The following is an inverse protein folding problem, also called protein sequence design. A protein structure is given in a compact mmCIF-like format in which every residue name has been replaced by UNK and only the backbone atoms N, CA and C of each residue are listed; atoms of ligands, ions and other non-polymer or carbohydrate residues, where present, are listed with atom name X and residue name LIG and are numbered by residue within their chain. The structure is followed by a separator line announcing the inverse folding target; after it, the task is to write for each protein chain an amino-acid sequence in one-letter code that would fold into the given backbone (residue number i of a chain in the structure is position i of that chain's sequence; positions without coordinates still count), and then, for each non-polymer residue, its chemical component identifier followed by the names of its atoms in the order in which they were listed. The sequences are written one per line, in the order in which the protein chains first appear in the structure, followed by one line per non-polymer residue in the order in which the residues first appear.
data_IF_235629044459
#
_entry.id   IF_235629044459
#
_cell.length_a   1.000
_cell.length_b   1.000
_cell.length_c   1.000
_cell.angle_alpha   90.00
_cell.angle_beta   90.00
_cell.angle_gamma   90.00
#
_symmetry.space_group_name_H-M   'P 1'
#
loop_
_entity.id
_entity.type
_entity.pdbx_description
1 polymer ?
#
# COMPACT_ATOMS: atom_id res chain seq x y z
N UNK A 1 -2.23 3.47 -29.98
CA UNK A 1 -0.69 3.39 -29.13
C UNK A 1 -1.13 4.47 -27.84
N UNK A 2 -0.98 4.35 -26.92
CA UNK A 2 -1.79 5.33 -26.27
C UNK A 2 -0.34 5.82 -25.65
N UNK A 3 -0.06 7.18 -25.85
CA UNK A 3 0.98 7.78 -25.18
C UNK A 3 0.99 7.88 -23.42
N UNK A 4 1.12 7.19 -22.31
CA UNK A 4 1.37 7.12 -21.64
C UNK A 4 2.39 8.31 -20.72
N UNK A 5 1.18 9.06 -19.84
CA UNK A 5 1.67 10.39 -19.27
C UNK A 5 3.15 9.71 -18.69
N UNK A 6 4.03 10.61 -18.94
CA UNK A 6 5.48 10.37 -18.60
C UNK A 6 5.82 11.62 -16.89
N UNK A 7 6.57 10.91 -15.97
CA UNK A 7 7.04 11.76 -14.91
C UNK A 7 8.62 11.97 -14.82
N UNK A 8 9.21 12.76 -14.63
CA UNK A 8 10.55 12.86 -14.55
C UNK A 8 11.00 14.16 -13.69
N UNK A 9 11.60 13.73 -12.90
CA UNK A 9 12.68 14.59 -11.90
C UNK A 9 13.90 14.23 -11.76
N UNK A 10 14.42 15.44 -11.40
CA UNK A 10 16.45 15.17 -10.95
C UNK A 10 16.01 16.50 -9.86
N UNK A 11 16.44 16.01 -8.53
CA UNK A 11 16.52 16.83 -7.77
C UNK A 11 18.19 17.60 -7.35
N UNK A 12 17.92 18.47 -6.97
CA UNK A 12 18.87 19.11 -6.65
C UNK A 12 20.21 18.87 -5.63
N UNK A 13 21.49 18.57 -5.72
CA UNK A 13 22.36 18.13 -5.09
C UNK A 13 22.20 18.76 -3.30
N UNK A 14 22.01 17.49 -2.18
CA UNK A 14 21.63 18.10 -0.76
C UNK A 14 22.78 17.62 -0.13
N UNK A 15 23.63 18.16 0.57
CA UNK A 15 25.11 18.18 1.24
C UNK A 15 24.48 18.32 2.95
N UNK A 16 24.91 16.83 3.41
CA UNK A 16 24.66 16.94 4.83
C UNK A 16 25.72 16.03 5.72
N UNK A 17 25.87 16.65 6.73
CA UNK A 17 26.80 16.33 7.87
C UNK A 17 26.56 15.31 8.37
N UNK A 18 25.48 15.25 9.06
CA UNK A 18 24.64 13.83 9.80
C UNK A 18 23.68 13.40 8.98
N UNK A 19 23.50 11.95 8.42
CA UNK A 19 22.69 11.13 7.82
C UNK A 19 21.71 10.75 9.07
N UNK A 20 21.77 11.17 9.85
CA UNK A 20 20.49 10.68 11.18
C UNK A 20 18.95 11.60 10.75
N UNK A 21 18.55 11.11 10.30
CA UNK A 21 16.59 11.10 10.07
C UNK A 21 16.36 12.75 10.29
N UNK A 22 16.76 13.49 9.42
CA UNK A 22 16.37 15.22 9.59
C UNK A 22 16.51 15.99 7.65
N UNK A 23 17.07 15.29 7.26
CA UNK A 23 16.23 15.36 5.65
C UNK A 23 15.63 14.92 4.97
N UNK A 24 14.15 15.17 5.29
CA UNK A 24 13.10 15.49 4.64
C UNK A 24 12.69 16.03 3.24
N UNK A 25 13.34 15.55 2.22
CA UNK A 25 12.88 16.40 1.16
C UNK A 25 11.37 15.80 0.37
N UNK A 26 10.70 17.15 0.39
CA UNK A 26 9.37 16.80 0.01
C UNK A 26 9.63 17.62 -1.49
N UNK A 27 8.47 17.15 -2.66
CA UNK A 27 8.19 17.96 -3.99
C UNK A 27 7.33 17.71 -4.72
N UNK A 28 6.83 18.31 -5.52
CA UNK A 28 5.53 17.65 -6.28
C UNK A 28 5.94 18.25 -7.70
N UNK A 29 5.56 16.90 -8.75
CA UNK A 29 6.54 16.72 -9.90
C UNK A 29 4.82 16.61 -10.57
N UNK A 30 4.34 17.40 -11.58
CA UNK A 30 3.58 17.57 -12.57
C UNK A 30 1.64 16.58 -11.85
N UNK A 31 1.79 16.65 -10.00
CA UNK A 31 0.60 16.81 -9.61
C UNK A 31 1.16 15.32 -8.69
N UNK A 32 2.19 14.73 -9.00
CA UNK A 32 3.17 13.11 -8.42
C UNK A 32 3.85 13.98 -7.52
N UNK A 33 3.24 13.82 -5.62
CA UNK A 33 4.37 14.49 -4.78
C UNK A 33 4.59 13.05 -4.34
N UNK A 34 6.26 13.91 -3.72
CA UNK A 34 7.06 12.85 -3.53
C UNK A 34 7.96 13.32 -2.34
N UNK A 35 8.24 12.17 -0.98
CA UNK A 35 9.11 12.11 0.08
C UNK A 35 10.21 11.69 -0.31
N UNK A 36 11.31 12.09 0.14
CA UNK A 36 12.86 11.14 0.48
C UNK A 36 13.32 11.66 1.61
N UNK A 37 13.99 10.51 2.52
CA UNK A 37 14.95 10.53 3.28
C UNK A 37 16.27 9.50 3.32
N UNK A 38 17.43 9.93 3.99
CA UNK A 38 18.74 9.06 4.24
C UNK A 38 18.10 8.36 5.67
N UNK A 39 19.00 7.17 5.77
CA UNK A 39 19.28 7.00 7.33
C UNK A 39 20.47 5.80 7.47
N UNK A 40 20.93 5.87 8.22
CA UNK A 40 21.88 4.90 8.25
C UNK A 40 21.56 3.70 9.49
N UNK A 41 21.73 2.32 9.17
CA UNK A 41 21.46 1.13 9.88
C UNK A 41 22.50 0.18 10.07
N UNK A 42 23.12 0.39 11.18
CA UNK A 42 24.28 -0.45 11.05
C UNK A 42 25.73 0.34 10.80
N UNK A 43 26.01 -0.03 9.55
CA UNK A 43 27.44 -0.10 8.51
C UNK A 43 26.06 0.36 7.47
N UNK A 44 25.29 0.07 7.21
CA UNK A 44 24.60 0.20 4.96
C UNK A 44 23.99 1.79 5.90
N UNK A 45 24.07 2.40 4.50
CA UNK A 45 23.32 3.31 4.26
C UNK A 45 21.78 2.98 3.39
N UNK A 46 21.01 3.62 3.63
CA UNK A 46 19.71 3.10 3.23
C UNK A 46 19.24 4.44 2.60
N UNK A 47 18.61 4.90 1.38
CA UNK A 47 17.77 5.65 0.86
C UNK A 47 16.34 5.58 0.91
N UNK A 48 15.39 6.12 1.21
CA UNK A 48 13.78 5.95 1.40
C UNK A 48 13.46 6.89 0.65
N UNK A 49 12.34 6.28 -0.14
CA UNK A 49 10.96 7.37 -1.02
C UNK A 49 9.82 7.00 -0.86
N UNK A 50 8.87 7.86 -0.96
CA UNK A 50 7.44 7.56 -0.34
C UNK A 50 6.86 9.04 -1.91
N UNK A 51 6.01 8.09 -2.16
CA UNK A 51 5.49 8.96 -3.65
C UNK A 51 3.87 8.89 -3.43
N UNK A 52 2.92 9.38 -3.53
CA UNK A 52 1.84 10.13 -3.29
C UNK A 52 1.43 10.71 -4.73
N UNK A 53 0.28 9.84 -5.75
CA UNK A 53 -0.25 9.85 -6.16
C UNK A 53 -1.70 9.98 -6.54
N UNK A 54 -2.33 10.44 -5.12
CA UNK A 54 -3.75 9.86 -5.47
C UNK A 54 -4.79 11.30 -5.74
N UNK A 55 -3.87 12.40 -5.97
CA UNK A 55 -4.88 13.55 -6.54
C UNK A 55 -5.17 13.22 -7.52
N UNK A 56 -4.19 12.06 -8.39
CA UNK A 56 -3.97 11.27 -10.09
C UNK A 56 -5.05 10.66 -10.28
N UNK A 57 -5.32 9.97 -9.24
CA UNK A 57 -6.53 8.88 -9.66
C UNK A 57 -7.90 9.64 -10.39
N UNK A 58 -8.18 10.62 -10.36
CA UNK A 58 -8.93 11.58 -11.12
C UNK A 58 -8.77 11.38 -12.45
N UNK A 59 -7.39 11.19 -13.00
CA UNK A 59 -6.55 11.84 -14.27
C UNK A 59 -6.63 9.58 -14.48
N UNK A 60 -7.10 8.74 -13.97
CA UNK A 60 -7.32 7.26 -14.23
C UNK A 60 -6.05 6.62 -14.15
N UNK A 61 -4.78 7.57 -13.03
CA UNK A 61 -3.67 6.97 -13.17
C UNK A 61 -3.83 5.75 -11.74
N UNK A 62 -3.34 4.98 -11.86
CA UNK A 62 -3.34 4.18 -10.73
C UNK A 62 -1.69 3.46 -10.05
N UNK A 63 -0.96 4.01 -10.86
CA UNK A 63 0.49 3.66 -10.23
C UNK A 63 1.15 3.64 -11.40
N UNK A 64 2.44 3.75 -11.13
CA UNK A 64 3.67 4.16 -11.87
C UNK A 64 4.53 2.93 -12.25
N UNK A 65 5.37 2.72 -13.52
CA UNK A 65 6.65 2.23 -13.56
C UNK A 65 7.46 2.92 -14.32
N UNK A 66 8.54 2.62 -13.66
CA UNK A 66 9.85 3.56 -14.02
C UNK A 66 11.31 2.91 -13.80
N UNK A 67 11.97 4.13 -13.58
CA UNK A 67 13.48 3.83 -13.19
C UNK A 67 13.55 5.02 -12.33
N UNK A 68 14.41 4.48 -11.06
CA UNK A 68 14.96 5.60 -9.81
C UNK A 68 16.38 5.34 -9.92
N UNK A 69 16.93 6.46 -9.92
CA UNK A 69 18.46 6.71 -9.57
C UNK A 69 18.69 7.93 -8.78
N UNK A 70 19.89 6.90 -7.98
CA UNK A 70 20.47 7.69 -6.76
C UNK A 70 22.47 7.86 -6.62
N UNK A 71 22.27 9.22 -6.60
CA UNK A 71 23.81 9.87 -6.92
C UNK A 71 24.54 9.80 -5.24
N UNK A 72 25.56 9.18 -4.74
CA UNK A 72 25.83 9.82 -3.28
C UNK A 72 27.19 9.87 -3.76
N UNK A 73 27.99 10.93 -2.81
CA UNK A 73 29.29 11.01 -2.57
C UNK A 73 29.73 11.22 -1.07
N UNK A 74 30.88 11.06 -0.91
CA UNK A 74 31.66 11.60 0.31
C UNK A 74 33.17 11.97 -0.11
N UNK A 75 33.64 11.14 -1.28
CA UNK A 75 35.16 11.29 -2.04
C UNK A 75 34.24 11.32 -3.06
N UNK A 76 34.13 9.98 -3.51
CA UNK A 76 33.70 9.51 -5.00
C UNK A 76 32.41 9.67 -5.08
N UNK A 77 31.92 10.04 -6.53
CA UNK A 77 30.31 9.67 -6.94
C UNK A 77 29.98 8.47 -7.25
N UNK A 78 29.32 7.96 -6.27
CA UNK A 78 29.01 6.48 -6.84
C UNK A 78 27.35 6.76 -7.05
N UNK A 79 26.83 6.18 -7.89
CA UNK A 79 25.39 5.50 -8.75
C UNK A 79 24.44 5.02 -8.63
N UNK A 80 23.38 4.34 -7.91
CA UNK A 80 22.94 3.30 -8.48
C UNK A 80 20.93 3.43 -8.96
N UNK A 81 20.73 2.66 -9.44
CA UNK A 81 19.57 2.65 -10.25
C UNK A 81 18.59 1.44 -9.93
N UNK A 82 17.52 1.41 -9.59
CA UNK A 82 16.43 0.65 -9.36
C UNK A 82 15.13 0.80 -10.69
N UNK A 83 14.83 -0.19 -10.54
CA UNK A 83 13.25 -0.24 -11.22
C UNK A 83 12.50 -0.48 -10.37
N UNK A 84 10.94 0.74 -10.24
CA UNK A 84 10.62 0.65 -9.40
C UNK A 84 8.91 0.03 -10.14
N UNK A 85 7.78 -0.48 -9.35
CA UNK A 85 6.73 -0.64 -9.96
C UNK A 85 6.09 -0.45 -9.41
N UNK A 86 5.29 0.92 -8.91
CA UNK A 86 4.77 1.60 -7.71
C UNK A 86 3.25 0.84 -8.06
N UNK A 87 2.61 0.45 -7.06
CA UNK A 87 1.29 0.16 -6.97
C UNK A 87 0.19 0.70 -5.46
N UNK A 88 1.22 1.09 -4.59
CA UNK A 88 0.38 1.46 -3.61
C UNK A 88 0.90 2.68 -3.29
N UNK A 89 -0.15 3.44 -2.88
CA UNK A 89 0.14 5.14 -2.73
C UNK A 89 0.92 5.63 -1.41
N UNK A 90 1.59 6.02 -0.77
CA UNK A 90 2.03 6.54 0.30
C UNK A 90 3.25 5.50 0.97
N UNK A 91 3.31 4.67 0.08
CA UNK A 91 3.99 2.96 1.08
C UNK A 91 5.86 3.63 0.88
N UNK A 92 6.39 3.87 1.83
CA UNK A 92 7.99 3.83 1.67
C UNK A 92 8.23 2.90 1.01
N UNK A 93 9.37 3.27 0.14
CA UNK A 93 10.61 2.30 -0.97
C UNK A 93 12.03 2.70 -0.03
N UNK A 94 12.19 1.64 0.31
CA UNK A 94 13.60 1.44 1.32
C UNK A 94 14.43 0.61 0.40
N UNK A 95 15.72 1.51 -0.26
CA UNK A 95 16.66 0.53 -1.13
C UNK A 95 18.00 0.70 -0.21
N UNK A 96 18.43 -0.38 0.01
CA UNK A 96 19.91 -0.57 0.75
C UNK A 96 21.05 0.03 -0.82
N UNK A 97 21.82 0.85 -0.31
CA UNK A 97 23.21 0.96 -1.12
C UNK A 97 24.49 0.75 -0.43
N UNK A 98 24.44 0.61 0.87
CA UNK A 98 25.50 0.30 1.11
C UNK A 98 26.65 0.93 0.98
N UNK A 99 27.67 1.15 1.85
CA UNK A 99 29.26 2.17 1.76
C UNK A 99 29.99 1.44 1.34
N UNK A 100 30.46 1.87 -0.02
CA UNK A 100 31.53 1.24 -0.45
C UNK A 100 33.16 1.72 0.00
N UNK A 101 33.81 0.33 -0.04
CA UNK A 101 35.33 0.44 0.84
C UNK A 101 35.76 1.43 0.67
N UNK A 102 35.74 1.91 -0.72
CA UNK A 102 36.29 3.18 -1.00
C UNK A 102 35.94 4.83 -0.31
N UNK A 103 34.89 4.86 -0.22
CA UNK A 103 34.29 5.69 0.53
C UNK A 103 34.11 5.72 2.59
N UNK A 104 34.57 4.24 2.66
CA UNK A 104 35.13 4.44 4.27
C UNK A 104 36.24 5.10 4.41
N UNK A 105 36.81 5.23 3.24
CA UNK A 105 38.74 5.95 3.76
C UNK A 105 38.67 7.48 4.27
N UNK A 106 37.62 7.70 3.92
CA UNK A 106 37.48 9.59 3.51
C UNK A 106 37.13 9.87 5.30
N UNK A 107 38.09 10.90 5.69
CA UNK A 107 37.58 11.37 7.06
C UNK A 107 37.01 12.79 6.63
N UNK A 108 35.93 12.80 5.84
CA UNK A 108 34.76 13.87 5.69
C UNK A 108 33.55 13.27 5.61
N UNK A 109 33.26 13.89 6.57
CA UNK A 109 31.58 13.98 7.89
C UNK A 109 30.66 14.49 6.88
N UNK A 110 31.03 15.05 5.35
CA UNK A 110 30.03 15.49 4.53
C UNK A 110 29.56 14.59 3.48
N UNK A 111 28.20 14.16 3.50
CA UNK A 111 27.79 13.59 2.11
C UNK A 111 26.60 14.12 1.47
N UNK A 112 27.14 14.20 0.38
CA UNK A 112 26.20 14.69 -0.68
C UNK A 112 25.36 13.65 -1.55
N UNK A 113 24.27 13.81 -1.68
CA UNK A 113 22.96 13.29 -2.17
C UNK A 113 22.10 14.08 -3.37
N UNK A 114 21.88 12.96 -4.46
CA UNK A 114 21.11 13.81 -5.32
C UNK A 114 20.11 12.20 -6.04
N UNK A 115 18.80 12.77 -6.24
CA UNK A 115 18.33 11.49 -7.14
C UNK A 115 17.48 11.98 -8.54
N UNK A 116 16.87 10.80 -9.26
CA UNK A 116 16.25 10.74 -10.09
C UNK A 116 15.48 10.47 -10.55
N UNK A 117 14.17 10.42 -10.72
CA UNK A 117 13.08 9.15 -11.37
C UNK A 117 12.29 9.67 -12.86
N UNK A 118 12.15 9.03 -13.34
CA UNK A 118 11.51 8.47 -14.90
C UNK A 118 10.44 7.25 -14.68
N UNK A 119 9.13 8.04 -14.55
CA UNK A 119 8.12 7.47 -14.14
C UNK A 119 6.91 7.29 -15.09
N UNK A 120 6.50 5.98 -15.47
CA UNK A 120 5.25 6.00 -16.73
C UNK A 120 4.31 5.68 -16.20
N UNK A 121 3.06 6.30 -15.94
CA UNK A 121 1.72 6.21 -15.74
C UNK A 121 1.53 5.22 -16.07
N UNK A 122 1.16 4.23 -15.06
CA UNK A 122 0.37 2.77 -14.96
C UNK A 122 -1.32 3.17 -15.30
N UNK A 123 -1.93 3.43 -16.30
CA UNK A 123 -3.37 3.90 -16.17
C UNK A 123 -4.33 2.29 -15.98
N UNK A 124 -5.19 2.17 -14.98
CA UNK A 124 -6.01 1.24 -14.55
C UNK A 124 -6.92 1.50 -15.26
N UNK A 125 -7.78 0.13 -15.44
CA UNK A 125 -9.40 0.09 -15.57
C UNK A 125 -9.90 1.54 -14.43
N UNK A 126 -10.97 2.19 -15.38
CA UNK A 126 -11.88 2.58 -14.89
C UNK A 126 -12.87 1.62 -14.03
N UNK A 127 -13.21 2.06 -12.75
CA UNK A 127 -14.67 1.21 -11.92
C UNK A 127 -15.26 1.32 -13.33
N UNK A 128 -15.92 -0.35 -13.31
CA UNK A 128 -17.21 -0.64 -14.24
C UNK A 128 -18.12 0.59 -14.05
N UNK A 129 -19.13 1.11 -15.17
CA UNK A 129 -20.16 1.59 -14.52
C UNK A 129 -21.53 1.03 -13.93
N UNK A 130 -21.21 0.05 -13.72
CA UNK A 130 -22.20 -0.74 -12.96
C UNK A 130 -21.86 -0.88 -11.41
N UNK A 131 -20.94 -0.84 -11.22
CA UNK A 131 -20.38 -0.77 -9.82
C UNK A 131 -20.98 0.56 -8.93
N UNK A 132 -20.99 1.99 -9.52
CA UNK A 132 -21.80 3.38 -9.36
C UNK A 132 -22.46 3.03 -9.13
N UNK A 133 -23.76 2.58 -10.33
CA UNK A 133 -24.99 2.40 -10.43
C UNK A 133 -25.69 2.18 -9.21
N UNK A 134 -24.97 0.91 -8.68
CA UNK A 134 -25.73 0.47 -7.29
C UNK A 134 -25.83 1.02 -5.94
N UNK A 135 -25.18 2.57 -6.66
CA UNK A 135 -25.40 3.90 -5.04
C UNK A 135 -26.14 4.76 -5.43
N UNK A 136 -27.31 4.83 -6.48
CA UNK A 136 -28.30 5.46 -6.87
C UNK A 136 -29.31 5.80 -5.85
N UNK A 137 -30.30 6.89 -5.60
CA UNK A 137 -31.50 6.78 -4.75
C UNK A 137 -32.40 5.82 -5.37
N UNK A 138 -32.93 5.22 -4.08
CA UNK A 138 -34.11 4.17 -4.53
C UNK A 138 -35.02 4.06 -3.43
N UNK A 139 -35.97 3.53 -3.47
CA UNK A 139 -36.86 3.55 -2.67
C UNK A 139 -36.25 2.12 -1.08
N UNK A 140 -35.18 1.90 -1.42
CA UNK A 140 -34.42 1.32 -0.13
C UNK A 140 -32.87 1.73 0.54
N UNK A 141 -33.04 3.17 0.23
CA UNK A 141 -32.12 4.06 0.31
C UNK A 141 -32.77 4.63 1.20
N UNK A 142 -31.69 4.97 2.49
CA UNK A 142 -32.49 6.28 3.72
C UNK A 142 -31.30 6.74 3.90
N UNK A 143 -29.68 7.01 3.60
CA UNK A 143 -29.16 7.59 3.88
C UNK A 143 -28.11 8.10 2.61
N UNK A 144 -27.60 9.22 2.87
CA UNK A 144 -26.59 9.62 1.79
C UNK A 144 -25.68 10.18 2.41
N UNK A 145 -24.05 8.74 1.87
CA UNK A 145 -22.52 9.44 2.22
C UNK A 145 -22.15 10.40 1.29
N UNK A 146 -21.25 11.16 1.57
CA UNK A 146 -20.56 12.29 0.46
C UNK A 146 -19.57 12.15 0.69
N UNK A 147 -18.37 12.06 -0.24
CA UNK A 147 -17.30 11.69 -0.27
C UNK A 147 -16.29 12.30 -1.97
N UNK A 148 -15.77 13.46 -1.77
CA UNK A 148 -15.54 13.88 -2.57
C UNK A 148 -15.93 14.65 -3.72
N UNK A 149 -17.41 15.59 -3.12
CA UNK A 149 -18.59 15.47 -3.70
C UNK A 149 -19.45 14.82 -4.43
N UNK A 150 -19.28 13.54 -4.36
CA UNK A 150 -19.63 12.34 -4.98
C UNK A 150 -20.99 11.71 -4.03
N UNK A 151 -22.30 11.74 -4.17
CA UNK A 151 -22.94 11.10 -3.33
C UNK A 151 -23.44 9.88 -3.69
N UNK A 152 -23.38 8.68 -2.43
CA UNK A 152 -23.78 7.62 -2.61
C UNK A 152 -24.71 7.72 -1.44
N UNK A 153 -25.94 6.90 -2.27
CA UNK A 153 -27.39 6.55 -1.73
C UNK A 153 -27.16 4.97 -0.90
N UNK A 154 -27.43 5.02 0.33
CA UNK A 154 -27.33 3.67 1.07
C UNK A 154 -28.66 3.13 2.17
N UNK A 155 -28.48 2.26 2.37
CA UNK A 155 -29.22 1.78 3.48
C UNK A 155 -28.28 1.41 4.47
N UNK A 156 -29.23 2.02 5.62
CA UNK A 156 -28.49 2.67 7.03
C UNK A 156 -28.69 1.03 7.63
N UNK A 157 -29.80 0.10 7.77
CA UNK A 157 -29.63 -1.10 8.46
C UNK A 157 -28.81 -2.02 7.75
N UNK A 158 -28.54 -2.00 6.74
CA UNK A 158 -27.64 -2.92 5.58
C UNK A 158 -26.17 -2.48 6.07
N UNK A 159 -26.06 -1.39 5.84
CA UNK A 159 -24.36 -0.90 6.00
C UNK A 159 -24.31 -1.41 7.57
N UNK A 160 -25.19 -0.65 8.27
CA UNK A 160 -24.83 -1.25 9.88
C UNK A 160 -24.51 -2.64 10.23
N UNK A 161 -25.12 -3.60 9.67
CA UNK A 161 -25.51 -4.69 9.69
C UNK A 161 -23.62 -5.72 9.25
N UNK A 162 -23.35 -4.82 8.07
CA UNK A 162 -22.32 -5.48 7.94
C UNK A 162 -21.33 -4.29 8.48
N UNK A 163 -20.80 -3.32 8.88
CA UNK A 163 -20.09 -2.40 9.92
C UNK A 163 -20.45 -2.15 10.85
N UNK A 164 -19.58 -2.04 12.04
CA UNK A 164 -19.27 -1.83 13.63
C UNK A 164 -19.17 0.14 13.57
N UNK A 165 -18.93 0.31 12.32
CA UNK A 165 -18.16 2.05 12.34
C UNK A 165 -19.60 2.72 11.80
N UNK A 166 -20.14 2.09 10.71
CA UNK A 166 -21.22 3.08 10.12
C UNK A 166 -22.81 2.52 11.23
N UNK A 167 -22.62 1.47 11.76
CA UNK A 167 -23.37 0.66 12.97
C UNK A 167 -23.76 1.89 13.85
N UNK A 168 -22.48 2.25 14.74
CA UNK A 168 -22.47 3.35 15.52
C UNK A 168 -22.45 4.74 15.15
N UNK A 169 -22.26 4.89 13.23
CA UNK A 169 -22.20 6.20 12.75
C UNK A 169 -24.00 6.76 12.60
N UNK A 170 -24.59 5.67 12.37
CA UNK A 170 -26.07 6.15 12.33
C UNK A 170 -26.86 5.74 13.52
N UNK A 171 -26.17 5.06 14.73
CA UNK A 171 -26.75 5.11 15.71
C UNK A 171 -27.35 5.73 16.75
N UNK A 172 -25.71 6.64 16.97
CA UNK A 172 -24.96 7.13 17.64
C UNK A 172 -25.99 8.62 18.01
N UNK A 173 -26.44 9.69 19.14
CA UNK A 173 -26.78 10.64 18.94
C UNK A 173 -25.57 11.53 18.58
N UNK A 174 -24.61 11.22 17.64
CA UNK A 174 -24.06 12.54 17.07
C UNK A 174 -24.81 13.07 16.06
N UNK A 175 -24.03 14.42 15.81
CA UNK A 175 -24.42 15.32 14.57
C UNK A 175 -25.16 14.60 13.44
N UNK A 176 -24.29 13.88 13.37
CA UNK A 176 -24.61 12.81 11.66
C UNK A 176 -25.42 12.11 11.69
N UNK A 177 -26.16 11.45 12.66
CA UNK A 177 -27.19 11.05 12.71
C UNK A 177 -28.31 11.08 12.05
N UNK A 178 -28.55 13.18 12.49
CA UNK A 178 -29.73 14.12 11.83
C UNK A 178 -29.51 14.64 10.36
N UNK A 179 -28.11 14.62 9.81
CA UNK A 179 -27.74 15.08 8.84
C UNK A 179 -28.46 14.53 7.78
N UNK A 180 -29.08 15.00 6.70
CA UNK A 180 -29.11 15.15 5.26
C UNK A 180 -28.32 13.75 4.38
N UNK A 181 -27.05 14.43 4.73
CA UNK A 181 -26.31 14.38 4.24
C UNK A 181 -24.65 14.21 4.73
N UNK A 182 -24.00 12.44 4.84
CA UNK A 182 -23.33 12.32 5.82
C UNK A 182 -21.60 12.52 5.31
N UNK A 183 -20.88 13.59 5.26
CA UNK A 183 -19.32 13.76 4.74
C UNK A 183 -18.48 12.86 5.53
N UNK A 184 -17.92 11.70 4.49
CA UNK A 184 -16.97 10.72 4.80
C UNK A 184 -15.52 11.26 4.15
N UNK A 185 -14.67 11.62 5.60
CA UNK A 185 -13.16 12.29 4.58
C UNK A 185 -12.22 11.04 4.67
N UNK A 186 -10.98 11.64 4.13
CA UNK A 186 -10.20 10.80 4.36
C UNK A 186 -9.90 9.55 3.43
N UNK A 187 -10.94 9.19 2.71
CA UNK A 187 -11.26 8.17 1.32
C UNK A 187 -11.86 8.28 0.15
N UNK A 188 -11.30 7.93 -0.69
CA UNK A 188 -11.26 8.07 -2.12
C UNK A 188 -12.43 7.59 -2.93
N UNK A 189 -13.42 8.05 -3.25
CA UNK A 189 -14.90 7.91 -4.04
C UNK A 189 -14.81 6.29 -4.49
N UNK A 190 -13.60 6.56 -5.51
CA UNK A 190 -13.93 4.85 -5.80
C UNK A 190 -13.34 3.87 -4.98
N UNK A 191 -12.40 3.82 -3.96
CA UNK A 191 -12.05 3.05 -3.30
C UNK A 191 -13.48 2.86 -2.28
N UNK A 192 -14.01 3.93 -1.79
CA UNK A 192 -15.31 3.58 -0.78
C UNK A 192 -16.15 2.66 -1.86
N UNK A 193 -16.80 3.07 -2.95
CA UNK A 193 -17.31 2.14 -3.35
C UNK A 193 -16.77 0.89 -4.25
N UNK A 194 -15.54 0.58 -4.01
CA UNK A 194 -15.32 -0.74 -4.62
C UNK A 194 -15.55 -1.46 -3.07
N UNK A 195 -15.35 -1.03 -1.81
CA UNK A 195 -15.21 -1.26 -0.47
C UNK A 195 -16.88 -1.75 0.07
N UNK A 196 -17.85 -0.78 -0.61
CA UNK A 196 -19.43 -1.25 -0.21
C UNK A 196 -19.69 -2.62 -1.33
N UNK A 197 -19.06 -2.26 -3.00
CA UNK A 197 -19.45 -2.86 -3.50
C UNK A 197 -19.07 -4.34 -3.16
N UNK A 198 -18.14 -4.57 -2.38
CA UNK A 198 -17.83 -6.29 -1.94
C UNK A 198 -18.64 -6.98 -1.65
N UNK A 199 -19.17 -5.87 -0.48
CA UNK A 199 -20.93 -6.44 0.47
C UNK A 199 -22.06 -7.05 -0.59
N UNK A 200 -22.28 -6.05 -1.46
CA UNK A 200 -23.64 -6.20 -2.39
C UNK A 200 -24.15 -7.33 -2.60
N UNK A 201 -25.77 -7.52 -2.52
CA UNK A 201 -26.04 -8.97 -2.54
C UNK A 201 -26.25 -9.43 -4.61
N UNK A 202 -26.10 -8.05 -5.21
CA UNK A 202 -26.44 -8.40 -6.47
C UNK A 202 -24.82 -7.94 -7.28
N UNK A 203 -24.27 -8.44 -7.82
CA UNK A 203 -23.06 -8.60 -8.57
C UNK A 203 -22.07 -8.15 -7.58
N UNK A 204 -21.65 -8.61 -7.15
CA UNK A 204 -20.26 -8.69 -5.55
C UNK A 204 -19.14 -7.95 -6.34
N UNK A 205 -18.77 -7.15 -6.24
CA UNK A 205 -17.79 -6.91 -6.55
C UNK A 205 -16.31 -7.80 -6.11
N UNK A 206 -15.43 -8.62 -7.09
CA UNK A 206 -14.91 -9.30 -6.65
C UNK A 206 -13.31 -8.80 -6.11
N UNK A 207 -12.70 -9.09 -5.24
CA UNK A 207 -11.54 -8.51 -5.17
C UNK A 207 -10.16 -8.94 -6.30
N UNK A 208 -9.29 -8.29 -6.36
CA UNK A 208 -8.25 -8.44 -7.00
C UNK A 208 -7.00 -8.20 -6.62
N UNK A 209 -5.76 -8.42 -6.91
CA UNK A 209 -4.36 -8.12 -6.59
C UNK A 209 -4.12 -6.75 -6.43
N UNK A 210 -4.46 -6.04 -7.17
CA UNK A 210 -4.46 -4.82 -7.48
C UNK A 210 -5.33 -4.11 -6.26
N UNK A 211 -6.66 -4.53 -5.77
CA UNK A 211 -7.38 -4.08 -5.14
C UNK A 211 -7.38 -4.31 -3.80
N UNK A 212 -6.92 -5.85 -3.60
CA UNK A 212 -7.13 -6.43 -2.05
C UNK A 212 -6.48 -5.17 -0.72
N UNK A 213 -4.97 -4.51 -1.27
CA UNK A 213 -4.06 -3.99 -0.04
C UNK A 213 -5.07 -2.71 0.26
N UNK A 214 -5.79 -1.81 -0.64
CA UNK A 214 -7.12 -0.70 -0.37
C UNK A 214 -7.85 -1.63 0.47
N UNK A 215 -8.48 -2.55 -0.25
CA UNK A 215 -9.61 -2.97 0.52
C UNK A 215 -9.96 -3.85 1.89
N UNK A 216 -8.41 -4.26 2.13
CA UNK A 216 -8.33 -4.77 3.46
C UNK A 216 -7.51 -3.33 4.21
N UNK A 217 -7.13 -2.36 3.75
CA UNK A 217 -6.86 -1.03 4.93
C UNK A 217 -8.09 -0.32 5.15
N UNK A 218 -9.22 -0.05 4.46
CA UNK A 218 -10.45 0.41 4.22
C UNK A 218 -11.11 -0.40 5.38
N UNK A 219 -11.33 -1.75 5.58
CA UNK A 219 -12.25 -2.84 5.65
C UNK A 219 -12.02 -2.55 7.25
N UNK A 220 -10.67 -2.42 8.00
CA UNK A 220 -10.08 -2.20 9.05
C UNK A 220 -10.53 -0.82 9.74
N UNK A 221 -10.16 0.30 8.83
CA UNK A 221 -10.72 1.25 8.99
C UNK A 221 -12.41 1.44 9.76
N UNK A 222 -13.12 0.95 8.43
CA UNK A 222 -14.80 1.33 8.92
C UNK A 222 -15.11 -0.26 9.23
N UNK A 223 -14.78 -1.19 9.98
CA UNK A 223 -14.84 -2.50 10.79
C UNK A 223 -15.31 -3.27 9.81
N UNK A 224 -15.29 -3.91 8.39
CA UNK A 224 -16.24 -4.49 7.84
C UNK A 224 -15.48 -5.73 7.32
N UNK A 225 -15.64 -6.84 8.45
CA UNK A 225 -15.12 -7.82 9.06
C UNK A 225 -15.43 -8.73 7.48
N UNK A 226 -16.80 -8.66 6.55
CA UNK A 226 -17.10 -8.90 5.47
C UNK A 226 -15.81 -9.13 4.53
N UNK A 227 -15.58 -7.65 4.40
CA UNK A 227 -14.50 -7.63 3.22
C UNK A 227 -12.87 -7.82 3.54
N UNK A 228 -13.02 -8.00 5.17
CA UNK A 228 -11.70 -8.72 5.22
C UNK A 228 -11.93 -10.03 4.74
N UNK A 229 -12.83 -10.72 5.16
CA UNK A 229 -13.03 -12.54 4.47
C UNK A 229 -12.46 -12.49 2.90
N UNK A 230 -13.34 -11.73 2.17
CA UNK A 230 -13.31 -11.91 1.00
C UNK A 230 -12.36 -11.81 0.20
N UNK A 231 -11.23 -10.72 0.90
CA UNK A 231 -10.41 -10.24 1.05
C UNK A 231 -9.08 -11.28 0.94
N UNK A 232 -9.43 -12.51 2.38
CA UNK A 232 -8.54 -13.44 2.51
C UNK A 232 -8.76 -14.62 1.39
N UNK A 233 -9.92 -14.73 1.57
CA UNK A 233 -10.47 -15.95 0.61
C UNK A 233 -9.57 -15.64 -1.34
N UNK A 234 -10.18 -14.14 -1.65
CA UNK A 234 -9.19 -14.19 -2.57
C UNK A 234 -7.66 -14.31 -2.71
N UNK A 235 -6.88 -13.91 -1.50
CA UNK A 235 -5.72 -14.37 -1.64
C UNK A 235 -5.43 -15.69 -1.03
N UNK A 236 -6.24 -16.20 -0.47
CA UNK A 236 -5.79 -17.80 -0.97
C UNK A 236 -5.86 -18.38 -2.03
N UNK A 237 -7.29 -18.53 -2.73
CA UNK A 237 -7.11 -18.90 -4.40
C UNK A 237 -6.20 -18.36 -5.38
N UNK A 238 -5.61 -16.89 -5.24
CA UNK A 238 -4.48 -16.26 -6.11
C UNK A 238 -3.72 -17.07 -6.35
N UNK A 239 -3.33 -17.49 -7.71
CA UNK A 239 -2.18 -18.05 -7.87
C UNK A 239 -1.19 -17.35 -8.63
N UNK A 240 -1.51 -16.29 -8.19
CA UNK A 240 -0.66 -15.10 -9.65
C UNK A 240 0.00 -13.87 -7.91
N UNK A 241 -0.49 -14.36 -7.04
CA UNK A 241 -0.20 -13.46 -5.94
C UNK A 241 1.16 -14.90 -5.24
N UNK A 242 2.52 -13.83 -4.75
CA UNK A 242 3.46 -14.99 -4.30
C UNK A 242 2.94 -14.88 -2.86
N UNK A 243 3.23 -15.82 -2.88
CA UNK A 243 3.78 -16.66 -0.94
C UNK A 243 3.96 -15.67 -0.19
N UNK A 244 4.65 -14.59 -0.75
CA UNK A 244 5.91 -13.65 0.32
C UNK A 244 5.33 -12.81 0.61
N UNK A 245 4.33 -12.01 -0.74
CA UNK A 245 3.03 -11.33 -0.39
C UNK A 245 1.84 -11.42 0.18
N UNK A 246 1.21 -12.81 0.13
CA UNK A 246 0.26 -13.37 0.98
C UNK A 246 1.14 -13.01 2.50
N UNK A 247 2.09 -13.44 2.87
CA UNK A 247 2.18 -13.34 4.01
C UNK A 247 2.53 -12.12 4.32
N UNK A 248 3.17 -11.36 4.06
CA UNK A 248 3.25 -9.68 4.61
C UNK A 248 1.62 -9.20 4.35
N UNK A 249 0.87 -9.29 3.65
CA UNK A 249 -0.58 -8.77 3.80
C UNK A 249 -1.19 -9.57 4.98
N UNK A 250 -0.99 -10.83 5.34
CA UNK A 250 -1.73 -11.56 6.27
C UNK A 250 -1.22 -11.46 7.42
N UNK A 251 -0.05 -11.04 7.67
CA UNK A 251 1.02 -10.37 9.41
C UNK A 251 0.22 -8.95 9.36
N UNK A 252 0.06 -8.17 8.40
CA UNK A 252 -0.21 -7.35 8.51
C UNK A 252 -1.59 -6.45 8.81
N UNK A 253 -2.50 -7.50 8.12
CA UNK A 253 -4.61 -7.14 8.17
C UNK A 253 -4.80 -9.00 9.34
N UNK A 254 -3.86 -9.07 10.00
CA UNK A 254 -3.73 -10.54 10.66
C UNK A 254 -4.96 -11.79 10.12
N UNK A 255 -4.63 -11.88 8.79
CA UNK A 255 -5.57 -12.83 8.51
C UNK A 255 -5.11 -13.88 8.59
N UNK A 256 -5.54 -14.86 9.34
CA UNK A 256 -5.01 -16.25 10.01
C UNK A 256 -5.20 -17.22 9.12
N UNK A 257 -6.28 -17.68 8.18
CA UNK A 257 -6.13 -18.60 7.52
C UNK A 257 -5.70 -18.44 6.27
N UNK A 258 -4.94 -17.26 5.63
CA UNK A 258 -4.05 -17.01 5.01
C UNK A 258 -2.72 -17.20 5.71
N UNK A 259 -2.03 -16.77 6.57
CA UNK A 259 -1.04 -17.71 7.37
C UNK A 259 -1.07 -19.09 7.23
N UNK A 260 -2.27 -19.29 7.81
CA UNK A 260 -2.09 -21.09 7.92
C UNK A 260 -1.90 -21.59 6.08
N UNK A 261 -2.59 -21.27 5.73
CA UNK A 261 -2.35 -21.15 4.10
C UNK A 261 -0.78 -21.33 3.74
N UNK A 262 -0.57 -20.32 3.65
CA UNK A 262 0.74 -19.93 4.03
C UNK A 262 1.92 -21.22 4.44
N UNK A 263 1.60 -21.51 5.18
CA UNK A 263 2.61 -22.52 5.82
C UNK A 263 2.24 -23.88 5.51
N UNK A 264 1.11 -24.20 4.57
CA UNK A 264 0.88 -25.68 4.06
C UNK A 264 1.68 -25.20 2.80
N UNK A 265 1.86 -24.12 1.78
CA UNK A 265 2.34 -23.74 0.94
C UNK A 265 3.98 -24.15 1.07
N UNK A 266 4.68 -23.23 2.32
CA UNK A 266 5.85 -23.37 2.18
C UNK A 266 6.41 -24.72 3.23
N UNK A 267 5.75 -26.10 2.24
CA UNK A 267 6.52 -27.58 3.06
C UNK A 267 7.60 -27.81 2.77
N UNK A 268 8.67 -26.85 2.25
CA UNK A 268 9.87 -27.61 2.13
C UNK A 268 11.02 -26.45 2.76
N UNK A 269 11.91 -27.12 3.38
CA UNK A 269 13.11 -25.96 3.69
C UNK A 269 13.78 -25.50 2.98
N UNK A 270 13.91 -25.59 1.89
CA UNK A 270 14.24 -24.51 0.56
C UNK A 270 13.47 -23.41 0.40
N UNK A 271 11.99 -23.75 0.55
CA UNK A 271 10.98 -22.75 0.14
C UNK A 271 10.77 -21.81 1.67
N UNK A 272 10.85 -21.96 2.49
CA UNK A 272 11.11 -21.75 3.98
C UNK A 272 11.97 -20.38 4.11
N UNK A 273 13.03 -21.31 3.58
CA UNK A 273 14.82 -20.28 3.47
C UNK A 273 14.60 -19.05 2.19
N UNK A 274 13.90 -19.63 1.36
CA UNK A 274 13.22 -18.28 0.46
C UNK A 274 12.82 -16.91 1.16
N UNK A 275 11.97 -17.36 2.26
CA UNK A 275 11.15 -16.47 2.79
C UNK A 275 11.85 -15.86 3.62
N UNK A 276 12.59 -16.38 4.92
CA UNK A 276 13.55 -16.01 5.91
C UNK A 276 14.78 -15.25 5.46
N UNK A 277 15.09 -15.65 4.10
CA UNK A 277 16.35 -14.44 3.83
C UNK A 277 15.80 -13.45 2.61
N UNK A 278 14.62 -13.41 3.11
CA UNK A 278 13.73 -12.14 2.27
C UNK A 278 14.17 -10.83 3.14
N UNK A 279 14.22 -9.70 2.87
CA UNK A 279 14.47 -8.34 3.31
C UNK A 279 13.68 -8.04 4.24
N UNK A 280 11.83 -8.38 3.47
CA UNK A 280 10.87 -8.34 4.31
C UNK A 280 11.00 -8.65 6.16
N UNK A 281 11.74 -10.14 5.95
CA UNK A 281 11.36 -11.19 7.05
C UNK A 281 11.31 -10.15 8.45
N UNK A 282 12.77 -8.95 8.63
CA UNK A 282 12.81 -8.25 9.66
C UNK A 282 11.17 -7.63 10.03
N UNK A 283 10.72 -7.15 8.81
CA UNK A 283 9.58 -6.97 9.04
C UNK A 283 8.04 -7.18 9.55
N UNK A 284 7.81 -8.00 9.47
CA UNK A 284 7.34 -9.33 10.40
C UNK A 284 7.07 -9.67 11.74
N UNK A 285 5.69 -9.42 12.04
CA UNK A 285 5.21 -9.21 13.78
C UNK A 285 6.13 -10.60 14.24
N UNK A 286 6.37 -10.15 15.42
CA UNK A 286 6.74 -11.63 16.78
C UNK A 286 5.78 -12.96 16.35
N UNK A 287 4.41 -12.40 16.39
CA UNK A 287 3.43 -13.71 15.85
C UNK A 287 3.90 -14.45 14.65
N UNK A 288 4.32 -13.50 13.82
CA UNK A 288 3.96 -14.53 12.21
C UNK A 288 5.82 -15.24 12.45
N UNK A 289 6.72 -14.24 12.60
CA UNK A 289 8.12 -15.21 13.14
C UNK A 289 8.12 -16.12 13.53
N UNK A 290 7.14 -16.26 14.86
CA UNK A 290 7.17 -17.30 15.57
C UNK A 290 6.07 -18.86 14.96
N UNK A 291 5.18 -18.32 14.24
CA UNK A 291 4.59 -18.87 13.11
C UNK A 291 5.75 -19.72 12.52
N UNK A 292 6.57 -18.97 11.58
CA UNK A 292 7.73 -19.41 10.39
C UNK A 292 8.53 -20.13 11.17
N UNK A 293 8.69 -19.98 12.70
CA UNK A 293 10.27 -20.95 13.34
C UNK A 293 9.42 -22.20 13.77
N UNK A 294 7.99 -22.08 14.02
CA UNK A 294 7.63 -23.59 14.68
C UNK A 294 7.33 -24.37 13.65
N UNK A 295 6.97 -23.25 12.29
CA UNK A 295 6.76 -23.90 10.55
C UNK A 295 8.14 -24.91 10.51
N UNK A 296 9.23 -24.33 10.42
CA UNK A 296 10.39 -24.71 10.21
C UNK A 296 10.59 -26.00 11.45
N UNK A 297 10.38 -25.86 12.54
CA UNK A 297 10.56 -27.17 13.52
C UNK A 297 10.44 -28.50 13.27
N UNK A 298 8.89 -28.30 12.73
CA UNK A 298 8.35 -29.00 12.48
C UNK A 298 8.71 -30.06 11.01
N UNK A 299 9.34 -29.10 10.15
CA UNK A 299 9.87 -29.75 8.78
C UNK A 299 11.18 -30.20 9.23
N UNK A 300 12.00 -30.20 10.23
CA UNK A 300 13.07 -30.48 10.75
C UNK A 300 12.87 -32.30 11.12
N UNK A 301 11.81 -32.07 12.37
CA UNK A 301 11.42 -33.27 13.00
C UNK A 301 10.60 -34.52 12.37
N UNK A 302 9.81 -34.26 11.43
CA UNK A 302 8.73 -34.53 10.50
C UNK A 302 9.95 -35.40 9.11
#
# INVERSE_FOLDING_TARGET
MENSKVFEYESDEVSTENVDERDLLEGCTNGLKWSWKSSIIGEDLYLSWRFDWNDLRKDGIYGFKGRLSAVYCTSYACRKGFELELKQSREWIHKKIGIAERCKVADSQSWSFSFSFTLKASRGEALPPTLVQNFVATELTDAVLVVEEHKLHVNKAFLSSHSDFFNSLFSSDFKEKSMAEIPIKDVYHEDLVCLLSVIQPQDPFVPTRRTTPMLLELAERFLMPKVTQECEKFLIWSQRTSTKEKIRLGDKHSLTELLGYCMELLNTQEKLKTVVRSDNYNDFSVNTKALLLDHFRRLMIG
#
